data_IF_474345027007
#
_entry.id   IF_474345027007
#
_cell.length_a   1.000
_cell.length_b   1.000
_cell.length_c   1.000
_cell.angle_alpha   90.00
_cell.angle_beta   90.00
_cell.angle_gamma   90.00
#
_symmetry.space_group_name_H-M   'P 1'
#
loop_
_entity.id
_entity.type
_entity.pdbx_description
1 polymer ?
#
# COMPACT_ATOMS: atom_id res chain seq x y z
N UNK A 1 42.38 -40.49 12.12
CA UNK A 1 40.89 -40.42 11.62
C UNK A 1 40.74 -38.37 12.28
N UNK A 2 39.90 -38.14 10.76
CA UNK A 2 40.23 -36.87 10.82
C UNK A 2 38.62 -36.23 11.75
N UNK A 3 38.57 -35.50 12.62
CA UNK A 3 37.43 -34.60 13.00
C UNK A 3 37.47 -33.37 12.97
N UNK A 4 37.34 -32.79 11.96
CA UNK A 4 37.21 -31.07 11.89
C UNK A 4 35.62 -30.42 11.93
N UNK A 5 35.48 -30.16 13.39
CA UNK A 5 34.12 -29.37 14.01
C UNK A 5 34.50 -28.40 12.89
N UNK A 6 33.14 -28.12 12.13
CA UNK A 6 32.59 -27.22 11.65
C UNK A 6 31.62 -26.43 12.63
N UNK A 7 31.81 -24.93 12.75
CA UNK A 7 31.10 -24.18 13.82
C UNK A 7 29.88 -23.55 12.99
N UNK A 8 28.88 -24.19 11.85
CA UNK A 8 28.21 -23.50 11.16
C UNK A 8 27.42 -22.24 12.04
N UNK A 9 27.83 -21.08 12.17
CA UNK A 9 26.96 -20.33 12.42
C UNK A 9 26.03 -19.52 11.49
N UNK A 10 24.98 -20.24 12.42
CA UNK A 10 23.62 -19.69 11.63
C UNK A 10 23.49 -18.52 11.88
N UNK A 11 23.68 -17.12 11.12
CA UNK A 11 23.11 -16.05 11.33
C UNK A 11 21.83 -15.57 10.91
N UNK A 12 21.17 -15.77 11.95
CA UNK A 12 19.65 -15.43 11.90
C UNK A 12 19.87 -14.07 12.05
N UNK A 13 19.62 -13.67 10.33
CA UNK A 13 19.33 -12.45 9.84
C UNK A 13 18.15 -12.15 10.06
N UNK A 14 17.40 -11.96 10.82
CA UNK A 14 16.18 -10.98 11.63
C UNK A 14 16.11 -9.89 10.64
N UNK A 15 15.52 -9.65 9.56
CA UNK A 15 15.34 -8.79 8.55
C UNK A 15 14.17 -8.15 9.53
N UNK A 16 14.77 -7.40 10.42
CA UNK A 16 14.18 -6.25 11.14
C UNK A 16 13.33 -5.62 10.07
N UNK A 17 12.38 -5.46 9.04
CA UNK A 17 11.71 -4.43 8.89
C UNK A 17 11.11 -3.78 9.81
N UNK A 18 11.88 -2.62 9.67
CA UNK A 18 11.37 -1.14 10.66
C UNK A 18 10.30 -0.95 10.20
N UNK A 19 9.27 -1.40 10.91
CA UNK A 19 7.67 -0.60 10.64
C UNK A 19 7.59 0.35 11.11
N UNK A 20 8.08 1.47 10.24
CA UNK A 20 7.83 2.76 10.04
C UNK A 20 6.39 3.05 10.68
N UNK A 21 6.42 3.64 11.55
CA UNK A 21 5.07 4.61 12.41
C UNK A 21 3.88 4.45 11.25
N UNK A 22 2.84 4.15 11.30
CA UNK A 22 2.12 4.99 10.13
C UNK A 22 1.90 6.08 10.36
N UNK A 23 2.26 7.32 9.62
CA UNK A 23 1.92 8.47 10.08
C UNK A 23 0.30 8.83 9.85
N UNK A 24 -0.14 9.09 11.08
CA UNK A 24 -1.75 9.36 11.35
C UNK A 24 -1.97 10.24 10.58
N UNK A 25 -2.23 10.70 8.83
CA UNK A 25 -3.03 11.60 8.35
C UNK A 25 -4.06 11.37 8.05
N UNK A 26 -4.92 11.52 8.06
CA UNK A 26 -6.46 11.62 7.99
C UNK A 26 -6.18 11.01 5.81
N UNK A 27 -6.91 10.08 5.30
CA UNK A 27 -7.04 9.74 4.00
C UNK A 27 -7.24 10.68 3.15
N UNK A 28 -8.02 11.83 3.65
CA UNK A 28 -8.27 13.27 2.79
C UNK A 28 -6.76 13.94 2.24
N UNK A 29 -6.17 14.11 3.77
CA UNK A 29 -4.62 14.59 3.47
C UNK A 29 -3.92 13.78 2.77
N UNK A 30 -3.78 12.73 2.96
CA UNK A 30 -2.60 11.95 2.00
C UNK A 30 -3.15 12.29 0.58
N UNK A 31 -4.45 12.25 -0.15
CA UNK A 31 -4.95 12.27 -1.24
C UNK A 31 -4.97 13.41 -1.65
N UNK A 32 -5.22 14.23 -1.10
CA UNK A 32 -4.80 15.83 -1.73
C UNK A 32 -3.40 16.33 -1.79
N UNK A 33 -2.41 15.74 -0.63
CA UNK A 33 -0.77 15.76 -0.84
C UNK A 33 -0.25 15.07 -1.73
N UNK A 34 -0.87 13.77 -2.14
CA UNK A 34 0.38 12.67 -3.05
C UNK A 34 -0.40 12.53 -4.31
N UNK A 35 -1.77 12.93 -4.12
CA UNK A 35 -2.88 12.53 -5.54
C UNK A 35 -2.94 13.43 -6.24
N UNK A 36 -2.44 14.51 -5.86
CA UNK A 36 -3.38 16.20 -6.35
C UNK A 36 -2.69 16.61 -7.93
N UNK A 37 -2.15 15.42 -8.24
CA UNK A 37 -2.20 15.64 -10.11
C UNK A 37 -3.11 14.97 -10.59
N UNK A 38 -4.10 13.87 -10.15
CA UNK A 38 -4.91 13.24 -10.72
C UNK A 38 -6.03 14.10 -10.96
N UNK A 39 -7.08 13.94 -11.48
CA UNK A 39 -8.37 14.80 -11.55
C UNK A 39 -9.25 14.34 -10.59
N UNK A 40 -9.71 15.51 -9.92
CA UNK A 40 -10.44 15.36 -9.02
C UNK A 40 -11.48 14.05 -8.39
N UNK A 41 -12.46 13.42 -10.05
CA UNK A 41 -12.77 12.39 -10.07
C UNK A 41 -12.62 11.37 -9.68
N UNK A 42 -10.70 10.73 -10.26
CA UNK A 42 -10.24 9.67 -9.94
C UNK A 42 -9.61 9.78 -8.24
N UNK A 43 -9.31 10.69 -7.74
CA UNK A 43 -8.95 11.46 -6.36
C UNK A 43 -10.16 10.14 -5.29
N UNK A 44 -11.37 11.29 -5.39
CA UNK A 44 -12.96 10.83 -5.01
C UNK A 44 -12.83 9.06 -5.15
N UNK A 45 -12.69 8.64 -6.59
CA UNK A 45 -13.03 6.95 -7.08
C UNK A 45 -11.59 6.50 -6.13
N UNK A 46 -10.14 6.65 -6.08
CA UNK A 46 -9.23 6.46 -5.31
C UNK A 46 -9.81 6.39 -3.82
N UNK A 47 -9.86 7.02 -2.92
CA UNK A 47 -10.42 6.94 -2.19
C UNK A 47 -11.42 6.30 -1.18
N UNK A 48 -12.39 6.49 -1.72
CA UNK A 48 -13.68 5.42 -1.94
C UNK A 48 -13.10 3.76 -2.22
N UNK A 49 -12.62 3.24 -2.51
CA UNK A 49 -11.66 2.14 -2.96
C UNK A 49 -11.15 2.22 -2.09
N UNK A 50 -10.17 2.89 -1.18
CA UNK A 50 -9.19 2.71 -0.45
C UNK A 50 -10.22 2.07 0.82
N UNK A 51 -11.27 3.15 1.31
CA UNK A 51 -12.13 2.78 2.27
C UNK A 51 -13.28 1.80 2.39
N UNK A 52 -13.25 1.29 1.25
CA UNK A 52 -14.22 0.47 0.74
C UNK A 52 -13.43 -1.05 0.62
N UNK A 53 -12.56 -1.25 0.48
CA UNK A 53 -11.00 -2.43 0.60
C UNK A 53 -10.99 -3.03 2.13
N UNK A 54 -10.52 -1.25 3.06
CA UNK A 54 -10.37 -1.92 4.32
C UNK A 54 -12.20 -2.03 4.77
N UNK A 55 -13.10 -1.75 4.64
CA UNK A 55 -14.59 -1.88 4.98
C UNK A 55 -15.01 -3.34 5.31
N UNK A 56 -14.32 -4.15 4.38
CA UNK A 56 -14.39 -5.71 3.64
C UNK A 56 -13.52 -6.18 4.81
N UNK A 57 -12.99 -5.87 5.31
CA UNK A 57 -11.86 -6.18 6.55
C UNK A 57 -12.10 -6.21 7.54
N UNK A 58 -13.60 -5.48 7.75
CA UNK A 58 -14.30 -5.15 9.42
C UNK A 58 -13.23 -4.11 9.66
N UNK A 59 -12.23 -2.82 8.88
CA UNK A 59 -11.17 -2.21 9.30
C UNK A 59 -11.47 -0.55 8.67
N UNK A 60 -11.78 0.56 9.55
CA UNK A 60 -12.44 1.78 9.58
C UNK A 60 -11.24 2.86 9.64
N UNK A 61 -9.73 2.41 9.58
CA UNK A 61 -8.79 3.15 9.57
C UNK A 61 -7.88 3.10 8.12
N UNK A 62 -7.62 3.71 7.10
CA UNK A 62 -7.24 4.16 6.46
C UNK A 62 -5.73 4.69 6.13
N UNK A 63 -4.32 4.38 5.89
CA UNK A 63 -3.36 4.63 5.64
C UNK A 63 -2.55 4.36 3.96
N UNK A 64 -2.39 5.33 2.69
CA UNK A 64 -2.72 4.77 1.90
C UNK A 64 -1.11 4.84 1.68
N UNK A 65 -0.50 4.23 0.93
CA UNK A 65 0.46 4.17 0.55
C UNK A 65 1.17 4.99 -0.28
N UNK A 66 2.32 5.91 0.22
CA UNK A 66 3.07 6.79 -1.10
C UNK A 66 4.01 5.91 -1.52
N UNK A 67 3.47 6.21 -3.07
CA UNK A 67 4.88 5.43 -3.80
C UNK A 67 4.54 3.73 -3.86
N UNK A 68 3.76 3.45 -3.31
CA UNK A 68 3.29 1.95 -3.50
C UNK A 68 1.81 1.44 -3.51
N UNK A 69 1.79 0.31 -4.07
CA UNK A 69 0.50 -0.34 -4.28
C UNK A 69 -0.55 -0.98 -3.21
N UNK A 70 -0.38 -0.56 -1.70
CA UNK A 70 -0.99 -0.77 -1.05
C UNK A 70 -1.75 0.02 -0.35
N UNK A 71 -2.38 -0.40 0.62
CA UNK A 71 -3.35 0.56 1.40
C UNK A 71 -2.57 -0.31 3.23
N UNK A 72 -2.69 0.36 3.88
CA UNK A 72 -2.76 0.07 5.87
C UNK A 72 -4.47 -0.02 5.58
N UNK A 73 -4.90 -0.76 5.99
CA UNK A 73 -5.94 -1.15 7.30
C UNK A 73 -5.99 -0.94 8.35
N UNK A 74 -6.71 -0.42 9.12
CA UNK A 74 -6.49 -0.97 11.01
C UNK A 74 -7.56 -0.16 11.58
N UNK A 75 -8.27 -0.82 12.55
CA UNK A 75 -8.83 -0.19 13.77
C UNK A 75 -8.07 0.70 15.25
N UNK A 76 -6.99 0.12 15.51
CA UNK A 76 -5.94 0.86 16.12
C UNK A 76 -4.34 0.07 15.88
N UNK A 77 -3.13 0.35 16.95
CA UNK A 77 -2.03 0.15 16.83
C UNK A 77 -1.59 -1.40 16.54
N UNK A 78 -2.78 -2.67 16.85
CA UNK A 78 -2.30 -3.70 17.13
C UNK A 78 -3.47 -4.50 16.29
N UNK A 79 -3.90 -3.63 15.53
CA UNK A 79 -5.19 -4.50 14.66
C UNK A 79 -4.95 -3.56 13.20
N UNK A 80 -4.11 -4.01 12.69
CA UNK A 80 -4.04 -3.92 11.26
C UNK A 80 -3.28 -4.95 10.37
N UNK A 81 -3.51 -4.59 8.91
CA UNK A 81 -3.05 -5.39 7.33
C UNK A 81 -2.82 -4.35 7.03
N UNK A 82 -1.71 -4.81 5.80
CA UNK A 82 -1.72 -4.38 4.42
C UNK A 82 -2.29 -4.82 3.55
N UNK A 83 -3.12 -4.33 2.40
CA UNK A 83 -4.13 -4.83 1.30
C UNK A 83 -3.50 -4.26 -0.03
N UNK A 84 -3.04 -5.38 -0.80
CA UNK A 84 -2.68 -4.79 -2.04
C UNK A 84 -3.75 -4.29 -2.52
N UNK A 85 -3.37 -3.19 -3.63
CA UNK A 85 -4.09 -2.30 -4.14
C UNK A 85 -4.35 -2.98 -5.79
N UNK A 86 -5.46 -3.13 -6.49
CA UNK A 86 -5.62 -4.10 -8.02
C UNK A 86 -5.07 -2.81 -8.56
N UNK A 87 -4.71 -3.76 -9.66
CA UNK A 87 -3.88 -3.08 -11.14
C UNK A 87 -4.83 -1.95 -11.91
N UNK A 88 -3.91 -0.88 -12.30
CA UNK A 88 -4.69 0.60 -13.42
C UNK A 88 -4.71 1.42 -11.57
N UNK A 89 -4.73 1.39 -10.66
CA UNK A 89 -4.51 2.34 -9.67
C UNK A 89 -3.50 3.13 -9.48
N UNK A 90 -3.56 4.31 -9.74
CA UNK A 90 -2.75 5.37 -9.27
C UNK A 90 -1.87 5.05 -7.75
N UNK A 91 -0.80 5.01 -7.86
CA UNK A 91 0.06 5.05 -6.74
C UNK A 91 1.83 6.32 -6.78
N UNK A 92 1.74 7.21 -7.78
CA UNK A 92 2.64 7.91 -7.58
C UNK A 92 2.16 9.70 -8.04
N UNK A 93 3.25 10.51 -7.90
CA UNK A 93 2.74 11.93 -8.32
C UNK A 93 2.64 12.11 -9.64
N UNK A 94 3.53 11.31 -10.67
CA UNK A 94 3.43 11.51 -11.90
C UNK A 94 2.62 10.40 -12.65
N UNK A 95 1.17 10.10 -12.10
CA UNK A 95 0.62 9.41 -12.89
C UNK A 95 0.68 8.12 -12.95
N UNK A 96 1.89 7.72 -12.08
CA UNK A 96 2.38 5.99 -12.49
C UNK A 96 1.08 5.29 -11.68
N UNK A 97 1.03 4.14 -12.43
CA UNK A 97 0.03 3.40 -11.69
C UNK A 97 0.34 1.49 -11.10
N UNK A 98 -0.55 1.08 -10.58
CA UNK A 98 -0.42 -0.26 -9.79
C UNK A 98 -0.09 -1.57 -11.63
N UNK A 99 0.85 -2.57 -10.83
CA UNK A 99 0.74 -3.28 -11.57
C UNK A 99 1.60 -4.62 -10.99
N UNK A 100 0.30 -5.81 -10.39
CA UNK A 100 1.06 -7.13 -9.89
C UNK A 100 1.85 -6.31 -8.38
N UNK A 101 1.53 -5.61 -7.91
CA UNK A 101 1.42 -4.96 -6.72
C UNK A 101 2.76 -4.21 -6.87
N UNK A 102 3.35 -3.71 -7.98
CA UNK A 102 4.49 -2.65 -8.45
C UNK A 102 3.57 -1.26 -8.75
N UNK A 103 4.69 0.18 -7.79
CA UNK A 103 4.23 1.01 -8.97
C UNK A 103 5.27 1.57 -10.25
N UNK A 104 4.53 0.88 -11.47
CA UNK A 104 5.17 1.67 -12.55
C UNK A 104 4.92 2.90 -12.73
N UNK A 105 5.86 2.88 -13.74
CA UNK A 105 6.03 4.33 -14.84
C UNK A 105 4.76 4.39 -16.12
N UNK A 106 3.82 4.44 -16.43
CA UNK A 106 2.63 4.48 -17.23
C UNK A 106 1.98 5.35 -17.05
N UNK A 107 1.65 6.33 -17.91
CA UNK A 107 0.97 7.02 -17.87
C UNK A 107 -0.80 6.94 -17.44
N UNK A 108 -1.17 7.19 -16.68
CA UNK A 108 -2.82 7.26 -15.72
C UNK A 108 -3.71 7.84 -16.79
N UNK A 109 -4.64 7.28 -17.75
CA UNK A 109 -5.79 7.30 -18.48
C UNK A 109 -6.81 7.53 -17.90
N UNK A 110 -6.85 7.13 -16.32
CA UNK A 110 -8.02 6.66 -15.81
C UNK A 110 -9.70 6.21 -16.67
N UNK A 111 -9.26 5.11 -16.67
CA UNK A 111 -10.69 4.38 -17.02
C UNK A 111 -10.62 3.02 -15.94
N UNK A 112 -11.47 4.14 -14.69
CA UNK A 112 -11.57 3.24 -13.54
C UNK A 112 -13.13 2.20 -13.71
N UNK A 113 -12.65 0.69 -14.05
CA UNK A 113 -13.58 -0.08 -14.56
C UNK A 113 -14.01 -1.23 -13.17
N UNK A 114 -15.38 -0.41 -13.19
CA UNK A 114 -16.03 -1.56 -12.20
C UNK A 114 -16.12 -2.62 -11.38
N UNK A 115 -15.25 -3.80 -10.94
CA UNK A 115 -16.04 -5.03 -11.10
C UNK A 115 -15.58 -5.71 -9.58
N UNK A 116 -16.37 -5.62 -8.14
CA UNK A 116 -16.24 -6.40 -7.96
C UNK A 116 -17.29 -7.43 -7.42
N UNK A 117 -16.32 -8.84 -7.23
CA UNK A 117 -17.31 -9.74 -6.82
C UNK A 117 -18.32 -9.83 -5.66
#
# INVERSE_FOLDING_TARGET
>A
MKQQMFILLAALQLSYQEHGSPSVHKPDEIIQQYYARLSPGCRTELQLQMEQVCKVHGRYNVIPSYGGCFVYCYNNENDGMMVTLRNGLPCGESGQICKNGECINTMNNCEIDYFFP
#
